data_IF_354791062800
#
_entry.id   IF_354791062800
#
_cell.length_a   1.000
_cell.length_b   1.000
_cell.length_c   1.000
_cell.angle_alpha   90.00
_cell.angle_beta   90.00
_cell.angle_gamma   90.00
#
_symmetry.space_group_name_H-M   'P 1'
#
loop_
_entity.id
_entity.type
_entity.pdbx_description
1 polymer ?
#
# COMPACT_ATOMS: atom_id res chain seq x y z
N UNK A 1 24.81 24.97 -3.20
CA UNK A 1 24.18 23.98 -3.86
C UNK A 1 23.24 23.98 -4.22
N UNK A 2 22.71 24.26 -5.24
CA UNK A 2 20.42 23.75 -5.67
C UNK A 2 20.57 22.38 -4.85
N UNK A 3 19.53 22.00 -4.68
CA UNK A 3 19.08 20.85 -3.94
C UNK A 3 18.09 20.24 -5.23
N UNK A 4 18.74 19.05 -5.18
CA UNK A 4 18.12 17.87 -6.16
C UNK A 4 16.77 17.80 -6.44
N UNK A 5 16.02 17.81 -7.31
CA UNK A 5 14.59 17.85 -7.57
C UNK A 5 13.83 16.52 -7.60
N UNK A 6 13.11 16.19 -6.82
CA UNK A 6 12.29 14.57 -6.38
C UNK A 6 11.07 15.17 -7.59
N UNK A 7 10.59 14.05 -8.29
CA UNK A 7 9.29 14.02 -8.26
C UNK A 7 8.49 13.13 -7.68
N UNK A 8 7.79 12.94 -6.51
CA UNK A 8 7.23 11.75 -5.91
C UNK A 8 5.82 11.96 -6.22
N UNK A 9 5.40 10.68 -6.49
CA UNK A 9 4.44 10.31 -7.08
C UNK A 9 3.62 9.29 -5.75
N UNK A 10 2.93 9.29 -5.25
CA UNK A 10 1.55 8.59 -4.44
C UNK A 10 0.51 8.40 -4.74
N UNK A 11 0.09 6.78 -4.85
CA UNK A 11 -1.05 6.48 -4.93
C UNK A 11 -1.87 6.39 -3.64
N UNK A 12 -3.52 6.56 -3.95
CA UNK A 12 -4.82 6.67 -2.99
C UNK A 12 -4.12 5.89 -1.29
N UNK A 13 -3.64 4.55 -1.87
CA UNK A 13 -3.26 3.34 -0.93
C UNK A 13 -2.08 3.79 0.16
N UNK A 14 -1.61 4.35 -0.52
CA UNK A 14 -0.59 4.83 0.15
C UNK A 14 -0.03 6.58 0.83
N UNK A 15 -1.12 6.81 0.49
CA UNK A 15 -1.18 8.55 0.71
C UNK A 15 -0.85 8.33 2.59
N UNK A 16 -1.63 7.87 3.27
CA UNK A 16 -1.42 7.98 4.42
C UNK A 16 0.08 6.88 5.21
N UNK A 17 1.07 6.27 4.26
CA UNK A 17 2.55 6.16 4.42
C UNK A 17 3.54 7.09 4.25
N UNK A 18 2.87 7.56 3.11
CA UNK A 18 4.02 8.80 2.70
C UNK A 18 3.66 10.23 3.57
N UNK A 19 2.42 10.52 4.08
CA UNK A 19 2.01 11.47 4.96
C UNK A 19 2.32 11.35 6.20
N UNK A 20 2.43 10.03 6.74
CA UNK A 20 2.56 9.92 8.04
C UNK A 20 3.41 9.10 8.76
N UNK A 21 4.52 8.52 7.47
CA UNK A 21 5.09 7.34 7.83
C UNK A 21 6.41 7.38 7.17
N UNK A 22 6.45 7.68 5.97
CA UNK A 22 7.65 8.03 5.26
C UNK A 22 8.42 9.56 6.12
N UNK A 23 9.24 9.91 6.20
CA UNK A 23 9.94 11.15 6.84
C UNK A 23 10.22 11.76 6.11
N UNK A 24 9.13 12.20 5.71
CA UNK A 24 8.55 13.39 4.45
C UNK A 24 9.84 14.65 4.90
N UNK A 25 9.18 15.10 6.10
CA UNK A 25 10.10 16.03 6.57
C UNK A 25 11.53 16.25 6.54
N UNK A 26 11.92 14.53 6.53
CA UNK A 26 13.62 14.78 6.46
C UNK A 26 13.87 14.39 5.09
N UNK A 27 13.16 13.92 4.31
CA UNK A 27 13.45 13.84 2.86
C UNK A 27 13.80 15.64 1.77
N UNK A 28 12.73 15.91 2.96
CA UNK A 28 12.48 17.68 2.43
C UNK A 28 13.78 18.76 2.81
N UNK A 29 14.51 18.01 4.49
CA UNK A 29 15.60 18.55 4.43
C UNK A 29 16.91 19.17 3.53
N UNK A 30 16.86 17.59 2.39
CA UNK A 30 18.16 17.78 1.70
C UNK A 30 17.47 17.28 0.10
N UNK A 31 16.66 17.82 -0.46
CA UNK A 31 15.96 17.91 -1.48
C UNK A 31 14.37 18.56 -1.81
N UNK A 32 14.51 19.07 -3.19
CA UNK A 32 13.37 19.68 -3.70
C UNK A 32 11.79 19.07 -4.11
N UNK A 33 11.20 18.93 -3.36
CA UNK A 33 9.98 17.79 -3.94
C UNK A 33 8.73 18.78 -4.59
N UNK A 34 8.64 17.53 -5.82
CA UNK A 34 6.76 18.32 -6.31
C UNK A 34 6.53 16.63 -6.16
N UNK A 35 5.75 16.88 -5.04
CA UNK A 35 4.88 15.34 -4.57
C UNK A 35 3.66 15.59 -5.32
N UNK A 36 3.21 14.25 -6.55
CA UNK A 36 2.06 14.17 -6.97
C UNK A 36 1.32 13.23 -6.58
N UNK A 37 -0.06 13.39 -5.94
CA UNK A 37 -0.68 12.58 -5.47
C UNK A 37 -1.98 12.01 -5.99
N UNK A 38 -2.19 11.08 -6.40
CA UNK A 38 -2.95 10.26 -7.34
C UNK A 38 -4.42 10.06 -6.18
N UNK A 39 -5.47 10.83 -6.48
CA UNK A 39 -6.66 10.20 -5.67
C UNK A 39 -7.65 9.36 -6.99
N UNK A 40 -8.10 8.02 -5.91
CA UNK A 40 -9.32 7.05 -6.66
C UNK A 40 -10.37 7.71 -6.14
N UNK A 41 -11.47 7.50 -6.90
CA UNK A 41 -12.96 7.63 -6.89
C UNK A 41 -13.25 7.69 -5.91
N UNK A 42 -12.76 6.61 -4.89
CA UNK A 42 -13.34 6.09 -3.42
C UNK A 42 -12.17 6.91 -2.44
N UNK A 43 -11.26 7.80 -2.90
CA UNK A 43 -10.44 8.21 -1.97
C UNK A 43 -10.74 8.69 -0.68
N UNK A 44 -10.67 8.50 0.64
CA UNK A 44 -10.70 8.97 1.41
C UNK A 44 -10.34 10.66 2.45
N UNK A 45 -8.93 10.69 1.57
CA UNK A 45 -8.04 12.34 1.86
C UNK A 45 -8.46 12.74 1.00
N UNK A 46 -8.25 14.39 1.60
CA UNK A 46 -8.99 15.48 1.01
C UNK A 46 -7.17 16.51 0.92
N UNK A 47 -7.90 17.63 0.03
CA UNK A 47 -6.30 18.28 -0.43
C UNK A 47 -6.11 19.05 0.91
N UNK A 48 -7.27 19.78 1.64
CA UNK A 48 -6.82 20.14 2.75
C UNK A 48 -6.02 19.42 4.10
N UNK A 49 -5.69 18.25 3.62
CA UNK A 49 -5.76 17.00 4.70
C UNK A 49 -3.77 17.46 4.53
N UNK A 50 -3.23 17.55 3.06
CA UNK A 50 -1.77 18.29 2.63
C UNK A 50 -1.55 19.58 3.08
N UNK A 51 -2.71 20.86 3.64
CA UNK A 51 -1.81 21.66 4.04
C UNK A 51 -0.80 22.30 4.58
N UNK A 52 -1.23 21.63 5.96
CA UNK A 52 -0.11 21.96 7.08
C UNK A 52 1.52 21.83 6.59
N UNK A 53 1.52 20.45 5.78
CA UNK A 53 2.52 19.62 5.14
C UNK A 53 3.21 21.05 4.12
N UNK A 54 2.55 21.52 3.40
CA UNK A 54 2.85 22.47 2.49
C UNK A 54 3.16 24.04 2.88
N UNK A 55 2.20 24.24 3.99
CA UNK A 55 2.96 25.74 4.60
C UNK A 55 3.79 25.48 5.88
N UNK A 56 4.67 24.21 6.23
CA UNK A 56 5.59 24.13 7.00
C UNK A 56 6.92 23.77 5.76
N UNK A 57 6.80 23.55 4.60
CA UNK A 57 8.06 23.12 3.85
C UNK A 57 7.76 24.38 2.43
N UNK A 58 8.70 25.03 2.40
CA UNK A 58 8.61 26.39 0.92
C UNK A 58 9.16 25.30 -0.38
N UNK A 59 9.97 24.02 -0.01
CA UNK A 59 10.89 23.37 -0.99
C UNK A 59 9.72 22.18 -1.28
N UNK A 60 8.43 22.17 -1.22
CA UNK A 60 7.40 21.50 -1.52
C UNK A 60 6.54 21.86 -2.26
N UNK A 61 6.41 21.22 -3.55
CA UNK A 61 5.17 21.84 -4.36
C UNK A 61 4.04 20.34 -4.17
N UNK A 62 2.46 19.92 -4.10
CA UNK A 62 1.54 19.44 -4.44
C UNK A 62 1.18 19.66 -5.42
N UNK A 63 0.66 18.54 -6.60
CA UNK A 63 0.37 18.55 -7.47
C UNK A 63 -1.13 17.38 -7.46
N UNK A 64 -2.68 17.51 -7.28
CA UNK A 64 -3.88 16.44 -7.30
C UNK A 64 -3.77 15.63 -8.76
N UNK A 65 -3.74 15.11 -8.91
CA UNK A 65 -4.22 13.67 -9.98
C UNK A 65 -5.46 12.91 -9.97
N UNK A 66 -7.00 13.17 -10.31
CA UNK A 66 -7.92 12.46 -9.69
C UNK A 66 -8.57 11.43 -10.86
N UNK A 67 -8.48 10.35 -10.47
CA UNK A 67 -8.96 9.26 -11.11
C UNK A 67 -10.36 9.01 -10.88
N UNK A 68 -11.54 9.69 -11.82
CA UNK A 68 -12.88 9.79 -11.99
C UNK A 68 -13.58 8.41 -12.25
N UNK A 69 -12.50 7.41 -12.86
CA UNK A 69 -13.42 5.72 -13.28
C UNK A 69 -12.40 4.71 -11.94
N UNK A 70 -13.08 3.72 -12.30
CA UNK A 70 -12.26 2.49 -11.51
C UNK A 70 -11.07 2.19 -12.57
N UNK A 71 -10.33 1.84 -11.55
CA UNK A 71 -9.01 1.43 -12.21
C UNK A 71 -9.04 0.85 -13.58
N UNK A 72 -9.28 -0.35 -13.54
CA UNK A 72 -9.38 -0.21 -15.06
C UNK A 72 -9.97 -0.25 -16.55
N UNK A 73 -10.97 1.52 -16.16
CA UNK A 73 -11.67 2.14 -17.31
C UNK A 73 -10.70 2.34 -18.36
N UNK A 74 -10.76 2.47 -19.28
CA UNK A 74 -9.95 2.96 -20.35
C UNK A 74 -10.20 4.55 -20.61
N UNK A 75 -11.15 5.19 -19.92
CA UNK A 75 -11.26 6.62 -20.41
C UNK A 75 -10.21 7.09 -19.15
N UNK A 76 -9.11 6.34 -18.50
CA UNK A 76 -8.10 6.96 -17.36
C UNK A 76 -7.23 6.86 -18.17
N UNK A 77 -6.72 6.57 -19.81
CA UNK A 77 -5.60 6.46 -21.02
C UNK A 77 -5.19 8.27 -20.75
N UNK A 78 -6.56 8.77 -20.68
CA UNK A 78 -5.61 10.55 -20.70
C UNK A 78 -5.61 10.98 -19.61
N UNK A 79 -5.91 10.45 -18.58
CA UNK A 79 -5.79 10.48 -17.05
C UNK A 79 -3.89 10.53 -17.29
N UNK A 80 -3.48 9.26 -17.28
CA UNK A 80 -2.27 8.80 -17.56
C UNK A 80 -1.33 9.77 -18.23
N UNK A 81 -1.64 9.84 -19.14
CA UNK A 81 -1.28 10.77 -20.50
C UNK A 81 -0.66 12.27 -19.42
N UNK A 82 -2.02 12.54 -18.85
CA UNK A 82 -1.72 14.06 -18.62
C UNK A 82 -0.49 13.91 -17.34
N UNK A 83 -0.45 12.61 -16.58
CA UNK A 83 -0.01 12.22 -15.38
C UNK A 83 1.53 12.46 -15.77
N UNK A 84 1.89 11.78 -16.88
CA UNK A 84 3.36 11.00 -17.54
C UNK A 84 3.96 12.50 -18.13
N UNK A 85 3.10 13.43 -18.64
CA UNK A 85 3.69 14.88 -19.23
C UNK A 85 3.76 15.49 -18.37
N UNK A 86 2.84 15.74 -17.20
CA UNK A 86 3.21 16.47 -15.81
C UNK A 86 4.39 16.08 -15.18
N UNK A 87 4.79 14.69 -15.03
CA UNK A 87 6.12 14.35 -14.41
C UNK A 87 7.27 15.19 -15.42
N UNK A 88 7.51 14.44 -16.47
CA UNK A 88 8.46 15.23 -17.61
C UNK A 88 8.40 17.10 -17.53
N UNK A 89 7.28 17.38 -17.48
CA UNK A 89 7.15 18.69 -17.35
C UNK A 89 8.17 19.42 -16.52
N UNK A 90 8.23 18.83 -15.47
CA UNK A 90 8.56 18.89 -13.82
C UNK A 90 10.58 19.03 -14.33
N UNK A 91 11.20 18.29 -14.97
CA UNK A 91 12.38 18.30 -15.20
C UNK A 91 13.13 17.49 -14.23
N UNK A 92 12.61 16.40 -13.31
CA UNK A 92 13.11 15.89 -11.99
C UNK A 92 14.29 15.45 -12.20
N UNK A 93 15.50 15.40 -11.34
CA UNK A 93 16.69 14.80 -10.59
C UNK A 93 16.21 13.15 -11.29
N UNK A 94 15.58 12.95 -10.44
CA UNK A 94 14.76 11.61 -9.65
C UNK A 94 13.22 11.41 -9.80
N UNK A 95 12.70 10.60 -10.45
CA UNK A 95 11.56 10.49 -9.85
C UNK A 95 11.16 8.78 -9.12
N UNK A 96 9.97 9.46 -8.25
CA UNK A 96 10.36 8.22 -6.96
C UNK A 96 8.82 7.64 -7.21
N UNK A 97 8.25 6.64 -7.37
CA UNK A 97 7.24 6.17 -7.67
C UNK A 97 6.40 4.61 -6.69
N UNK A 98 5.66 5.43 -5.76
CA UNK A 98 5.20 4.55 -4.48
C UNK A 98 4.06 3.45 -4.96
N UNK A 99 4.30 2.84 -6.15
CA UNK A 99 2.69 2.69 -6.75
C UNK A 99 3.26 0.69 -7.56
N UNK A 100 2.48 0.03 -7.77
CA UNK A 100 2.86 -1.12 -8.53
C UNK A 100 1.57 -0.67 -9.71
N UNK A 101 1.79 -1.48 -10.68
CA UNK A 101 1.27 -1.51 -12.34
C UNK A 101 0.04 -2.74 -11.97
N UNK A 102 -1.35 -2.19 -12.17
CA UNK A 102 -2.69 -2.80 -11.92
C UNK A 102 -3.39 -2.44 -13.53
N UNK A 103 -3.11 -2.08 -14.34
CA UNK A 103 -4.47 -1.23 -15.43
C UNK A 103 -2.97 -1.28 -16.66
N UNK A 104 -3.39 -2.00 -17.70
CA UNK A 104 -2.96 -1.40 -18.85
C UNK A 104 -3.04 0.31 -19.48
N UNK A 105 -3.83 0.80 -19.25
CA UNK A 105 -4.06 2.08 -19.46
C UNK A 105 -2.78 2.98 -18.73
N UNK A 106 -2.38 2.57 -17.72
CA UNK A 106 -1.29 3.30 -17.39
C UNK A 106 0.71 2.83 -17.82
N UNK A 107 0.30 2.14 -18.99
CA UNK A 107 1.35 1.92 -19.59
C UNK A 107 1.99 3.38 -20.48
N UNK A 108 1.24 4.22 -21.28
CA UNK A 108 1.26 5.16 -21.40
C UNK A 108 1.88 6.46 -20.75
N UNK A 109 1.62 6.44 -19.52
CA UNK A 109 2.19 7.00 -18.36
C UNK A 109 3.91 6.66 -18.01
N UNK A 110 4.23 5.69 -18.18
CA UNK A 110 5.79 4.53 -17.92
C UNK A 110 5.79 5.01 -18.92
N UNK A 111 5.80 4.51 -20.70
CA UNK A 111 6.30 5.00 -21.52
C UNK A 111 6.82 6.64 -21.78
N UNK A 112 6.56 7.21 -21.17
CA UNK A 112 6.85 9.00 -20.93
C UNK A 112 7.87 9.00 -20.42
N UNK A 113 7.89 8.41 -19.11
CA UNK A 113 9.03 8.75 -18.08
C UNK A 113 10.42 8.38 -18.63
N UNK A 114 11.53 9.20 -18.36
CA UNK A 114 12.81 9.40 -18.63
C UNK A 114 13.12 7.45 -17.97
N UNK A 115 14.13 6.85 -18.58
CA UNK A 115 14.45 5.25 -18.06
C UNK A 115 15.82 5.86 -16.80
N UNK A 116 15.88 6.73 -17.14
CA UNK A 116 17.18 7.51 -16.23
C UNK A 116 16.64 8.05 -14.93
N UNK A 117 17.09 7.75 -13.24
CA UNK A 117 16.55 8.30 -12.13
C UNK A 117 15.37 7.82 -11.79
N UNK A 118 14.69 6.35 -12.38
CA UNK A 118 13.62 6.47 -12.35
C UNK A 118 13.27 5.47 -11.05
N UNK A 119 12.75 5.62 -9.99
CA UNK A 119 12.83 4.44 -8.94
C UNK A 119 11.37 3.77 -8.53
N UNK A 120 10.93 2.66 -9.02
CA UNK A 120 10.01 2.03 -8.68
C UNK A 120 9.92 0.97 -7.69
N UNK A 121 8.68 1.56 -6.97
CA UNK A 121 8.47 0.52 -5.64
C UNK A 121 7.45 -0.85 -6.05
N UNK A 122 8.14 -2.16 -5.92
CA UNK A 122 7.46 -3.14 -5.92
C UNK A 122 7.50 -3.63 -4.28
N UNK A 123 5.71 -3.59 -4.13
CA UNK A 123 5.24 -4.40 -2.82
C UNK A 123 5.85 -6.12 -3.02
N UNK A 124 5.36 -6.41 -3.93
CA UNK A 124 5.68 -8.18 -3.90
C UNK A 124 6.56 -8.26 -5.28
N UNK A 125 7.13 -9.26 -4.78
CA UNK A 125 8.46 -10.02 -5.74
C UNK A 125 7.41 -11.02 -7.09
N UNK A 126 6.02 -11.28 -6.71
CA UNK A 126 5.26 -11.94 -7.73
C UNK A 126 3.92 -11.57 -7.55
N UNK A 127 3.02 -11.65 -8.27
CA UNK A 127 1.38 -11.26 -8.35
C UNK A 127 1.17 -12.31 -7.37
N UNK A 128 0.17 -12.32 -6.47
CA UNK A 128 -0.27 -12.77 -4.59
C UNK A 128 -1.45 -13.87 -6.10
N UNK A 129 -1.05 -14.96 -4.97
CA UNK A 129 -2.14 -16.18 -5.16
C UNK A 129 -3.34 -15.43 -4.33
N UNK A 130 -4.86 -15.76 -5.58
CA UNK A 130 -6.15 -14.86 -5.30
C UNK A 130 -6.32 -13.60 -6.20
N UNK A 131 -5.03 -13.11 -6.73
CA UNK A 131 -5.43 -11.51 -7.53
C UNK A 131 -6.49 -12.18 -8.88
N UNK A 132 -6.99 -11.54 -9.01
CA UNK A 132 -7.79 -11.57 -10.45
C UNK A 132 -7.25 -11.21 -11.22
N UNK A 133 -7.02 -11.74 -12.44
CA UNK A 133 -5.88 -11.53 -13.76
C UNK A 133 -4.95 -12.00 -13.78
N UNK A 134 -4.37 -12.12 -13.10
CA UNK A 134 -2.85 -13.02 -12.62
C UNK A 134 -1.83 -12.95 -13.76
N UNK A 135 -2.64 -13.49 -15.06
CA UNK A 135 -1.71 -13.15 -16.04
C UNK A 135 -1.95 -12.20 -16.85
N UNK A 136 -2.77 -11.34 -17.34
CA UNK A 136 -2.81 -9.82 -17.06
C UNK A 136 -1.42 -9.08 -16.47
N UNK A 137 -1.85 -9.02 -15.16
CA UNK A 137 -0.84 -8.47 -14.29
C UNK A 137 1.00 -8.89 -14.32
N UNK A 138 1.04 -10.20 -14.96
CA UNK A 138 2.06 -10.47 -15.20
C UNK A 138 2.93 -10.33 -16.33
N UNK A 139 1.89 -9.77 -17.12
CA UNK A 139 2.18 -8.87 -18.50
C UNK A 139 2.81 -8.04 -18.57
N UNK A 140 1.85 -7.12 -17.73
CA UNK A 140 2.35 -5.56 -17.34
C UNK A 140 3.55 -5.15 -16.43
N UNK A 141 3.70 -6.07 -15.24
CA UNK A 141 4.98 -6.50 -14.52
C UNK A 141 6.34 -6.20 -15.95
N UNK A 142 5.82 -7.47 -16.70
CA UNK A 142 7.07 -7.53 -17.73
C UNK A 142 7.43 -6.21 -18.36
N UNK A 143 6.45 -5.46 -18.69
CA UNK A 143 6.33 -4.38 -19.63
C UNK A 143 6.85 -3.15 -18.83
N UNK A 144 6.78 -3.05 -17.31
CA UNK A 144 7.16 -1.85 -16.57
C UNK A 144 8.69 -2.16 -16.52
N UNK A 145 8.86 -3.47 -15.07
CA UNK A 145 9.84 -3.83 -14.88
C UNK A 145 11.35 -3.98 -15.55
N UNK A 146 10.90 -4.23 -17.20
CA UNK A 146 12.11 -4.28 -17.82
C UNK A 146 12.12 -2.74 -18.11
N UNK A 147 11.84 -1.77 -18.04
CA UNK A 147 12.09 -0.89 -18.58
C UNK A 147 12.66 -0.05 -17.45
N UNK A 148 12.34 -0.55 -16.46
CA UNK A 148 12.59 0.35 -14.92
C UNK A 148 14.41 -0.21 -14.22
N UNK A 149 15.24 0.36 -13.87
CA UNK A 149 16.30 -0.14 -13.57
C UNK A 149 16.83 0.02 -12.26
N UNK A 150 15.83 0.43 -11.42
CA UNK A 150 16.00 1.06 -10.06
C UNK A 150 14.38 0.94 -9.21
N UNK A 151 14.95 -0.03 -8.56
CA UNK A 151 13.29 -0.85 -8.17
C UNK A 151 13.49 -1.14 -6.44
N UNK A 152 12.64 -0.22 -5.55
CA UNK A 152 12.85 -0.09 -3.92
C UNK A 152 12.07 -1.22 -3.86
N UNK A 153 12.10 -1.96 -2.84
CA UNK A 153 11.44 -3.15 -1.72
C UNK A 153 11.68 -3.15 -0.29
N UNK A 154 10.30 -3.34 0.52
CA UNK A 154 10.24 -3.27 1.74
C UNK A 154 10.66 -4.52 2.20
N UNK A 155 10.45 -5.38 1.34
CA UNK A 155 10.69 -7.05 2.11
C UNK A 155 11.80 -7.61 1.40
N UNK A 156 13.21 -8.54 2.22
CA UNK A 156 13.92 -8.77 2.30
C UNK A 156 13.50 -10.58 1.11
N UNK A 157 12.60 -11.07 1.67
CA UNK A 157 12.17 -12.18 0.68
C UNK A 157 11.61 -12.22 -0.25
N UNK A 158 10.55 -11.23 -0.56
CA UNK A 158 10.20 -10.94 -1.61
C UNK A 158 11.10 -9.91 -2.37
N UNK A 159 12.17 -9.27 -2.27
CA UNK A 159 12.93 -8.38 -3.27
C UNK A 159 14.12 -9.71 -3.91
N UNK A 160 14.19 -11.06 -3.34
CA UNK A 160 14.87 -12.54 -3.91
C UNK A 160 14.10 -12.86 -4.63
N UNK A 161 12.35 -12.76 -4.86
CA UNK A 161 11.84 -13.76 -6.07
C UNK A 161 11.34 -12.51 -6.59
N UNK A 162 11.81 -11.39 -6.41
CA UNK A 162 11.33 -10.14 -7.91
C UNK A 162 12.57 -10.39 -8.86
N UNK A 163 13.96 -10.66 -8.03
CA UNK A 163 15.37 -10.81 -8.50
C UNK A 163 14.95 -12.03 -9.52
N UNK A 164 14.57 -13.04 -9.37
CA UNK A 164 14.76 -13.75 -10.16
C UNK A 164 13.85 -13.89 -11.46
N UNK A 165 12.74 -12.98 -11.28
CA UNK A 165 12.15 -12.58 -12.41
C UNK A 165 12.63 -11.22 -13.20
N UNK A 166 13.47 -10.57 -12.49
CA UNK A 166 14.11 -9.65 -12.91
C UNK A 166 15.06 -9.36 -12.78
N UNK A 167 15.98 -10.05 -13.63
CA UNK A 167 17.54 -9.98 -12.76
C UNK A 167 18.65 -9.02 -13.10
N UNK A 168 18.14 -7.98 -14.16
CA UNK A 168 18.50 -6.56 -14.66
C UNK A 168 18.33 -5.92 -13.98
N UNK A 169 17.39 -5.49 -12.74
CA UNK A 169 16.78 -4.52 -12.00
C UNK A 169 17.80 -4.85 -10.50
N UNK A 170 18.33 -3.48 -10.51
CA UNK A 170 19.08 -2.83 -9.26
C UNK A 170 18.01 -2.77 -7.75
N UNK A 171 18.37 -3.63 -7.13
CA UNK A 171 16.98 -3.73 -6.04
C UNK A 171 17.56 -2.77 -4.69
N UNK A 172 17.19 -1.88 -4.18
CA UNK A 172 16.99 -1.32 -2.81
C UNK A 172 16.03 -2.32 -1.92
N UNK A 173 16.65 -2.31 -0.84
CA UNK A 173 15.53 -3.18 0.35
C UNK A 173 16.04 -2.04 1.40
N UNK A 174 14.31 -0.96 1.06
CA UNK A 174 14.54 -0.15 2.37
C UNK A 174 13.00 -0.60 2.93
N UNK A 175 13.07 -0.81 4.40
CA UNK A 175 12.41 -1.24 5.09
C UNK A 175 11.10 0.11 4.78
N UNK A 176 9.96 -0.70 4.68
CA UNK A 176 8.88 0.23 5.53
C UNK A 176 8.95 0.72 6.94
N UNK A 177 8.57 2.32 6.42
CA UNK A 177 8.99 2.99 8.72
C UNK A 177 8.00 2.56 9.16
N UNK A 178 8.05 2.32 10.55
CA UNK A 178 7.09 2.08 11.51
C UNK A 178 6.51 3.63 11.52
N UNK A 179 4.84 3.44 11.81
CA UNK A 179 4.30 4.40 12.66
C UNK A 179 4.46 4.44 14.05
N UNK A 180 4.77 5.60 14.47
CA UNK A 180 4.20 6.20 15.78
C UNK A 180 2.85 6.03 16.04
N UNK A 181 2.53 4.99 16.75
CA UNK A 181 0.72 4.98 17.22
C UNK A 181 1.05 5.74 18.84
N UNK A 182 2.03 6.44 18.86
CA UNK A 182 2.18 6.88 20.67
C UNK A 182 2.16 6.03 21.47
N UNK A 183 2.43 6.26 23.21
CA UNK A 183 2.40 5.15 23.99
C UNK A 183 1.33 4.10 24.28
N UNK A 184 0.68 3.10 24.59
CA UNK A 184 -0.65 2.53 24.73
C UNK A 184 -0.80 2.95 25.46
N UNK A 185 -2.46 3.12 25.62
CA UNK A 185 -3.06 4.19 27.08
C UNK A 185 -3.81 2.92 27.44
N UNK A 186 -4.20 1.95 26.65
CA UNK A 186 -4.76 0.38 27.27
C UNK A 186 -4.09 -0.62 28.51
N UNK A 187 -3.59 -0.89 29.04
CA UNK A 187 -3.32 -1.89 30.11
C UNK A 187 -3.73 -3.14 29.54
N UNK A 188 -3.10 -4.21 29.07
CA UNK A 188 -3.18 -5.61 28.78
C UNK A 188 -3.66 -5.79 30.48
N UNK A 189 -4.92 -6.55 30.14
CA UNK A 189 -5.58 -7.39 31.48
C UNK A 189 -4.72 -8.58 31.70
N UNK A 190 -4.17 -8.91 33.11
CA UNK A 190 -3.24 -9.72 33.66
C UNK A 190 -4.46 -11.25 34.06
N UNK A 191 -5.32 -11.19 33.80
CA UNK A 191 -6.30 -12.02 33.94
C UNK A 191 -5.79 -13.45 33.30
N UNK A 192 -5.20 -13.96 33.13
CA UNK A 192 -4.44 -15.18 32.91
C UNK A 192 -4.95 -15.24 31.13
N UNK A 193 -5.73 -14.62 30.46
CA UNK A 193 -6.86 -14.94 29.06
C UNK A 193 -5.37 -14.79 27.95
N UNK A 194 -5.30 -15.51 27.02
CA UNK A 194 -4.38 -15.36 25.51
C UNK A 194 -5.64 -15.00 25.01
N UNK A 195 -5.05 -13.63 24.29
CA UNK A 195 -6.00 -12.89 23.07
C UNK A 195 -5.24 -12.95 22.04
N UNK A 196 -6.11 -13.44 21.06
CA UNK A 196 -5.36 -13.72 19.49
C UNK A 196 -6.02 -12.25 19.05
N UNK A 197 -5.60 -11.51 17.73
CA UNK A 197 -6.56 -10.52 17.48
C UNK A 197 -5.98 -10.57 15.68
N UNK A 198 -6.67 -10.74 15.00
CA UNK A 198 -6.82 -10.67 13.59
C UNK A 198 -7.33 -9.23 13.38
N UNK A 199 -6.56 -8.33 12.23
CA UNK A 199 -7.26 -6.97 12.27
C UNK A 199 -6.69 -6.93 10.74
N UNK A 200 -7.66 -5.81 10.02
CA UNK A 200 -7.52 -5.19 8.81
C UNK A 200 -8.86 -6.14 8.12
N UNK A 201 -8.73 -5.44 6.74
CA UNK A 201 -9.43 -6.27 5.21
C UNK A 201 -9.58 -7.90 5.65
N UNK A 202 -10.79 -8.57 5.89
CA UNK A 202 -11.16 -9.78 5.60
C UNK A 202 -11.49 -10.13 4.12
N UNK A 203 -10.81 -10.84 3.96
CA UNK A 203 -11.00 -11.94 2.85
C UNK A 203 -10.38 -13.10 2.64
N UNK A 204 -10.23 -13.72 1.03
CA UNK A 204 -9.83 -15.07 1.29
C UNK A 204 -8.45 -15.22 1.83
N UNK A 205 -7.25 -14.43 1.09
CA UNK A 205 -5.98 -14.70 1.52
C UNK A 205 -5.41 -14.52 2.99
N UNK A 206 -6.38 -14.03 3.23
CA UNK A 206 -6.01 -13.81 5.25
C UNK A 206 -6.80 -15.02 5.66
N UNK A 207 -7.00 -15.84 5.27
CA UNK A 207 -7.16 -17.40 5.90
C UNK A 207 -7.98 -17.46 7.12
N UNK A 208 -9.15 -16.50 7.44
CA UNK A 208 -9.93 -15.88 8.73
C UNK A 208 -10.42 -17.20 9.07
N UNK A 209 -11.03 -18.54 7.68
CA UNK A 209 -11.73 -18.97 8.06
C UNK A 209 -10.83 -20.41 9.14
N UNK A 210 -9.31 -20.47 8.66
CA UNK A 210 -8.73 -21.24 9.63
C UNK A 210 -8.19 -20.85 10.70
N UNK A 211 -8.53 -19.67 11.07
CA UNK A 211 -8.18 -19.39 12.43
C UNK A 211 -9.31 -19.42 13.34
N UNK A 212 -11.00 -19.38 12.82
CA UNK A 212 -11.58 -19.75 13.08
C UNK A 212 -11.96 -21.37 13.68
N UNK A 213 -11.30 -21.99 12.81
CA UNK A 213 -11.54 -23.16 12.62
C UNK A 213 -10.13 -23.94 14.21
N UNK A 214 -9.32 -23.90 13.91
CA UNK A 214 -8.24 -23.72 14.93
C UNK A 214 -9.15 -23.11 16.08
N UNK A 215 -9.24 -22.35 16.68
CA UNK A 215 -9.98 -21.83 18.02
C UNK A 215 -10.89 -23.16 18.00
N UNK A 216 -11.50 -23.15 17.02
CA UNK A 216 -13.01 -24.27 17.88
C UNK A 216 -12.26 -25.69 18.12
N UNK A 217 -11.00 -26.04 16.95
CA UNK A 217 -10.40 -27.18 17.64
C UNK A 217 -9.50 -27.24 19.04
N UNK A 218 -9.21 -26.14 19.18
CA UNK A 218 -8.48 -25.87 21.00
C UNK A 218 -9.47 -25.62 21.53
N UNK A 219 -10.81 -25.13 22.08
CA UNK A 219 -11.83 -25.17 22.66
C UNK A 219 -12.36 -26.98 23.11
N UNK A 220 -12.68 -27.51 21.67
CA UNK A 220 -13.17 -28.56 21.81
C UNK A 220 -12.07 -29.83 22.22
N UNK A 221 -10.67 -29.57 22.67
CA UNK A 221 -9.93 -29.93 23.31
C UNK A 221 -9.23 -29.64 24.85
N UNK A 222 -10.52 -29.01 25.26
CA UNK A 222 -10.38 -28.35 26.55
C UNK A 222 -9.46 -26.97 26.72
N UNK A 223 -8.86 -26.44 26.23
CA UNK A 223 -8.57 -25.41 26.32
C UNK A 223 -9.57 -23.81 26.33
N UNK A 224 -9.30 -23.08 27.41
CA UNK A 224 -10.55 -22.46 28.01
C UNK A 224 -10.14 -20.90 28.10
N UNK A 225 -8.80 -20.61 28.37
CA UNK A 225 -8.22 -19.45 28.43
C UNK A 225 -7.72 -18.33 27.47
N UNK A 226 -8.47 -18.62 26.26
CA UNK A 226 -8.36 -17.81 25.12
C UNK A 226 -9.04 -17.13 24.95
N UNK A 227 -9.11 -16.11 23.76
CA UNK A 227 -10.30 -15.55 23.03
C UNK A 227 -9.67 -14.63 21.69
N UNK A 228 -11.06 -14.70 20.16
CA UNK A 228 -10.23 -14.78 19.78
C UNK A 228 -10.85 -13.48 19.00
N UNK A 229 -10.33 -12.28 19.09
CA UNK A 229 -10.75 -11.19 18.14
C UNK A 229 -10.28 -10.49 16.93
N UNK A 230 -11.54 -10.59 15.73
CA UNK A 230 -11.40 -10.52 14.50
C UNK A 230 -12.20 -9.04 13.97
N UNK A 231 -11.49 -8.11 13.69
CA UNK A 231 -11.89 -6.87 13.51
C UNK A 231 -11.37 -5.71 12.03
N UNK A 232 -12.00 -6.01 11.27
CA UNK A 232 -12.30 -4.95 10.20
C UNK A 232 -13.15 -5.07 8.97
N UNK A 233 -12.83 -4.47 7.71
CA UNK A 233 -13.93 -4.68 6.76
C UNK A 233 -14.06 -6.12 6.17
N UNK A 234 -15.53 -6.36 6.14
CA UNK A 234 -15.59 -7.98 5.30
C UNK A 234 -16.54 -7.87 4.30
N UNK A 235 -16.68 -8.27 3.00
CA UNK A 235 -17.23 -8.35 2.13
C UNK A 235 -18.64 -9.45 2.43
N UNK A 236 -18.18 -10.70 2.59
CA UNK A 236 -18.53 -11.56 2.56
C UNK A 236 -18.98 -12.93 4.17
N UNK A 237 -19.15 -11.32 5.08
CA UNK A 237 -18.82 -11.63 6.36
C UNK A 237 -19.93 -13.08 6.86
N UNK A 238 -21.27 -13.49 5.94
CA UNK A 238 -22.11 -14.56 6.21
C UNK A 238 -21.08 -15.86 6.40
N UNK A 239 -20.13 -15.83 5.02
CA UNK A 239 -19.47 -17.06 4.60
C UNK A 239 -18.69 -17.91 6.28
N UNK A 240 -17.83 -16.39 7.09
CA UNK A 240 -17.42 -16.80 7.79
C UNK A 240 -18.21 -16.86 9.36
N UNK A 241 -18.93 -16.26 9.50
CA UNK A 241 -20.30 -16.53 10.36
C UNK A 241 -20.47 -17.64 10.55
N UNK A 242 -20.94 -18.86 8.97
CA UNK A 242 -21.49 -19.86 9.76
C UNK A 242 -20.40 -20.77 9.93
N UNK A 243 -18.80 -20.67 9.99
CA UNK A 243 -18.21 -21.44 10.86
C UNK A 243 -17.75 -21.68 12.23
N UNK A 244 -18.44 -20.39 12.85
CA UNK A 244 -18.24 -20.21 14.01
C UNK A 244 -19.30 -21.28 14.93
N UNK A 245 -18.48 -22.02 15.88
CA UNK A 245 -19.56 -22.96 16.52
C UNK A 245 -19.08 -22.63 18.03
N UNK A 246 -18.54 -21.68 18.70
CA UNK A 246 -18.30 -20.77 19.90
C UNK A 246 -18.52 -19.68 20.10
N UNK A 247 -19.50 -18.75 19.88
CA UNK A 247 -19.68 -17.67 19.37
C UNK A 247 -18.87 -16.84 20.43
N UNK A 248 -19.05 -17.40 21.96
CA UNK A 248 -18.08 -16.71 23.43
C UNK A 248 -16.50 -16.56 23.38
N UNK A 249 -16.37 -17.50 22.34
CA UNK A 249 -14.84 -17.50 21.81
C UNK A 249 -14.38 -16.21 21.18
N UNK A 250 -15.24 -15.79 20.63
CA UNK A 250 -14.88 -14.65 19.84
C UNK A 250 -15.36 -13.35 19.77
N UNK A 251 -14.75 -12.32 20.14
CA UNK A 251 -15.14 -10.57 19.60
C UNK A 251 -14.60 -10.31 18.29
N UNK A 252 -15.72 -9.79 17.74
CA UNK A 252 -16.19 -9.20 16.20
C UNK A 252 -16.74 -8.41 16.17
N UNK A 253 -16.21 -7.39 15.30
CA UNK A 253 -15.90 -5.77 15.26
C UNK A 253 -15.87 -5.46 13.15
N UNK A 254 -16.49 -6.07 12.36
CA UNK A 254 -17.08 -6.04 10.92
C UNK A 254 -17.30 -4.65 10.60
N UNK A 255 -16.40 -3.76 10.85
CA UNK A 255 -16.59 -2.32 10.29
C UNK A 255 -15.15 -1.47 9.79
N UNK A 256 -15.07 -0.99 8.79
CA UNK A 256 -14.33 0.05 8.89
C UNK A 256 -13.43 0.16 9.83
N UNK A 257 -12.15 0.07 10.40
CA UNK A 257 -11.52 0.77 11.65
C UNK A 257 -10.82 2.02 11.01
N UNK A 258 -10.93 3.24 11.55
CA UNK A 258 -10.28 4.72 11.16
C UNK A 258 -8.60 4.29 11.66
N UNK A 259 -7.72 4.90 10.93
CA UNK A 259 -6.57 5.47 11.94
C UNK A 259 -6.54 6.44 12.53
N UNK A 260 -7.39 6.78 13.47
CA UNK A 260 -7.43 8.31 14.16
C UNK A 260 -7.27 7.60 15.38
#
# INVERSE_FOLDING_TARGET
MNKKKICWITPDCFIDCDLNYFNMHEILKHYDIHWIVLFSRNNRFKESDFEQIKKENTNLTIEFFRFNYKMRNPKNILTNIRLGKAIKRQAPDIIYMNDSIYSPWELPMFYLLPKRHYIQTAHQGEVHIGMGHKKLLNVLRRLVYSRVKYVNMFSKSQAGLFQKHFPNSKIFKIPLALKDFGIPTIVKPKDGIIRFLSFGTINYAKNIDLLIDAACVLYDKGYRNFRVSINGMCKDWSFYQTKIKYPELFDIDIRSIDNS
#
